data_IF_094698271636
#
_entry.id   IF_094698271636
#
_cell.length_a   1.000
_cell.length_b   1.000
_cell.length_c   1.000
_cell.angle_alpha   90.00
_cell.angle_beta   90.00
_cell.angle_gamma   90.00
#
_symmetry.space_group_name_H-M   'P 1'
#
loop_
_entity.id
_entity.type
_entity.pdbx_description
1 polymer ?
#
# COMPACT_ATOMS: atom_id res chain seq x y z
N UNK A 1 -29.00 39.65 20.08
CA UNK A 1 -28.39 39.16 21.24
C UNK A 1 -28.46 37.43 21.29
N UNK A 2 -27.11 36.81 21.25
CA UNK A 2 -26.99 35.42 21.27
C UNK A 2 -26.90 34.68 19.70
N UNK A 3 -25.67 34.00 19.85
CA UNK A 3 -24.27 33.78 19.85
C UNK A 3 -23.35 33.44 19.15
N UNK A 4 -22.43 34.00 18.81
CA UNK A 4 -21.33 33.45 17.35
C UNK A 4 -20.91 32.40 17.75
N UNK A 5 -21.32 31.32 17.20
CA UNK A 5 -20.87 30.32 17.26
C UNK A 5 -19.29 30.46 16.53
N UNK A 6 -18.43 30.29 17.55
CA UNK A 6 -16.68 30.32 17.10
C UNK A 6 -16.40 28.85 15.48
N UNK A 7 -16.64 29.26 14.53
CA UNK A 7 -15.71 28.30 13.61
C UNK A 7 -14.44 27.65 14.09
N UNK A 8 -14.56 26.81 15.07
CA UNK A 8 -12.85 26.10 14.67
C UNK A 8 -12.63 25.60 13.28
N UNK A 9 -11.81 26.54 12.76
CA UNK A 9 -10.63 25.94 12.04
C UNK A 9 -10.22 24.25 12.03
N UNK A 10 -10.52 23.61 11.81
CA UNK A 10 -9.70 21.49 11.43
C UNK A 10 -9.07 22.29 10.61
N UNK A 11 -7.63 22.24 11.13
CA UNK A 11 -6.48 22.40 9.98
C UNK A 11 -6.50 20.65 9.66
N UNK A 12 -6.80 20.17 8.38
CA UNK A 12 -6.93 18.81 7.99
C UNK A 12 -5.57 18.73 7.36
N UNK A 13 -4.88 19.69 7.04
CA UNK A 13 -4.07 19.23 6.06
C UNK A 13 -2.16 18.94 6.84
N UNK A 14 -2.50 18.54 8.39
CA UNK A 14 -0.93 18.25 9.20
C UNK A 14 -0.93 17.04 9.44
N UNK A 15 -1.74 16.06 9.33
CA UNK A 15 -1.86 14.55 9.94
C UNK A 15 -1.48 13.81 9.00
N UNK A 16 -0.53 13.69 8.19
CA UNK A 16 -0.13 12.21 7.84
C UNK A 16 1.38 12.09 8.45
N UNK A 17 1.63 13.27 9.64
CA UNK A 17 2.87 13.35 10.17
C UNK A 17 2.24 12.47 12.24
N UNK A 18 2.58 11.35 11.35
CA UNK A 18 2.86 10.37 12.70
C UNK A 18 1.92 10.44 14.18
N UNK A 19 1.15 9.49 13.93
CA UNK A 19 0.78 9.25 15.97
C UNK A 19 2.05 7.89 16.29
N UNK A 20 2.98 7.92 16.87
CA UNK A 20 3.21 6.85 17.37
C UNK A 20 3.53 7.38 18.43
N UNK A 21 2.93 5.83 19.49
CA UNK A 21 3.12 5.37 20.29
C UNK A 21 4.55 4.92 21.02
N UNK A 22 4.44 5.76 22.34
CA UNK A 22 6.04 6.37 22.81
C UNK A 22 7.27 5.51 23.40
N UNK A 23 7.53 4.30 22.44
CA UNK A 23 8.37 3.58 22.40
C UNK A 23 9.65 2.88 21.73
N UNK A 24 9.28 4.54 20.94
CA UNK A 24 10.54 4.72 19.67
C UNK A 24 11.58 5.59 20.52
N UNK A 25 11.64 6.40 21.18
CA UNK A 25 11.98 7.71 21.64
C UNK A 25 13.36 7.41 22.20
N UNK A 26 13.49 6.24 23.05
CA UNK A 26 14.95 5.66 24.02
C UNK A 26 15.95 5.07 23.50
N UNK A 27 16.11 4.88 22.23
CA UNK A 27 17.25 4.40 21.32
C UNK A 27 18.15 5.23 20.46
N UNK A 28 17.22 6.47 20.36
CA UNK A 28 17.93 7.81 19.21
C UNK A 28 19.05 8.60 20.02
N UNK A 29 18.58 8.41 21.35
CA UNK A 29 18.99 9.02 22.19
C UNK A 29 20.81 8.37 22.08
N UNK A 30 20.88 7.19 21.67
CA UNK A 30 22.27 6.52 22.72
C UNK A 30 23.60 6.35 21.27
N UNK A 31 22.73 6.50 19.79
CA UNK A 31 23.69 6.17 18.50
C UNK A 31 23.52 7.31 17.98
N UNK A 32 24.58 8.47 17.70
CA UNK A 32 24.95 8.84 16.92
C UNK A 32 24.45 8.59 15.34
N UNK A 33 23.64 9.30 14.51
CA UNK A 33 22.41 9.13 13.22
C UNK A 33 23.94 8.46 12.60
N UNK A 34 24.33 7.22 11.68
CA UNK A 34 25.08 6.88 10.86
C UNK A 34 25.12 7.91 10.00
N UNK A 35 26.61 7.86 9.89
CA UNK A 35 26.93 8.87 8.81
C UNK A 35 26.12 8.93 7.31
N UNK A 36 25.64 7.81 6.91
CA UNK A 36 24.62 7.79 5.71
C UNK A 36 23.50 8.92 5.63
N UNK A 37 23.01 8.69 7.24
CA UNK A 37 21.76 10.00 6.97
C UNK A 37 21.91 11.51 6.69
N UNK A 38 23.28 11.27 6.86
CA UNK A 38 23.92 12.96 6.98
C UNK A 38 23.87 13.93 5.56
N UNK A 39 23.73 12.75 4.61
CA UNK A 39 24.13 12.86 2.88
C UNK A 39 22.32 12.49 2.57
N UNK A 40 21.68 12.39 3.27
CA UNK A 40 20.18 11.81 2.42
C UNK A 40 19.33 12.98 3.10
N UNK A 41 19.64 13.54 4.53
CA UNK A 41 18.55 14.24 5.30
C UNK A 41 18.95 15.60 5.28
N UNK A 42 18.11 16.80 5.17
CA UNK A 42 18.03 17.96 4.93
C UNK A 42 19.52 18.28 6.53
N UNK A 43 20.40 19.64 5.97
CA UNK A 43 20.65 19.40 7.34
C UNK A 43 20.18 20.07 8.62
N UNK A 44 19.11 21.09 8.21
CA UNK A 44 17.97 21.54 9.38
C UNK A 44 17.27 20.02 9.95
N UNK A 45 17.48 19.16 9.80
CA UNK A 45 17.10 17.90 10.36
C UNK A 45 17.99 17.47 11.76
N UNK A 46 19.07 17.96 12.04
CA UNK A 46 19.76 17.39 13.16
C UNK A 46 20.15 18.51 14.04
N UNK A 47 20.38 18.59 15.42
CA UNK A 47 20.64 19.45 16.64
C UNK A 47 22.24 20.11 16.22
N UNK A 48 22.37 20.83 17.32
CA UNK A 48 23.58 21.76 17.69
C UNK A 48 24.83 20.73 17.90
N UNK A 49 24.53 19.59 18.22
CA UNK A 49 25.20 18.36 18.25
C UNK A 49 25.53 17.47 17.27
N UNK A 50 24.74 17.56 16.08
CA UNK A 50 25.02 17.27 14.76
C UNK A 50 24.12 15.44 14.81
N UNK A 51 23.65 15.33 15.89
CA UNK A 51 22.44 14.27 16.28
C UNK A 51 20.99 14.46 15.16
N UNK A 52 20.30 13.13 14.57
CA UNK A 52 19.30 13.70 14.22
C UNK A 52 18.30 13.93 14.89
N UNK A 53 17.27 14.98 15.24
CA UNK A 53 16.34 15.32 15.72
C UNK A 53 14.59 15.47 15.13
N UNK A 54 14.12 14.45 15.12
CA UNK A 54 12.73 14.11 14.49
C UNK A 54 11.84 16.13 14.69
N UNK A 55 11.98 16.46 16.17
CA UNK A 55 11.19 17.66 16.01
C UNK A 55 12.16 18.65 14.54
N UNK A 56 13.38 18.60 14.95
CA UNK A 56 14.08 19.47 13.68
C UNK A 56 13.50 19.20 12.72
N UNK A 57 13.54 17.52 12.34
CA UNK A 57 12.82 17.52 10.76
C UNK A 57 11.73 17.50 10.51
N UNK A 58 10.71 17.47 11.47
CA UNK A 58 9.19 17.88 11.47
C UNK A 58 8.95 19.32 10.84
N UNK A 59 9.90 20.37 11.95
CA UNK A 59 9.70 21.81 11.80
C UNK A 59 10.27 21.96 9.88
N UNK A 60 11.81 21.41 9.69
CA UNK A 60 11.96 21.42 8.27
C UNK A 60 10.49 21.19 6.94
N UNK A 61 10.21 20.25 7.70
CA UNK A 61 8.76 19.41 6.27
C UNK A 61 7.78 20.53 6.64
N UNK A 62 7.42 20.98 7.85
CA UNK A 62 5.93 21.88 7.79
C UNK A 62 6.62 23.49 7.04
N UNK A 63 8.30 23.89 7.45
CA UNK A 63 8.30 25.27 6.53
C UNK A 63 8.12 25.04 4.92
N UNK A 64 8.81 23.37 4.22
CA UNK A 64 8.82 23.47 2.83
C UNK A 64 7.25 23.59 2.59
N UNK A 65 5.76 22.16 3.29
CA UNK A 65 4.73 22.72 3.47
C UNK A 65 3.97 23.68 3.13
N UNK A 66 4.42 24.85 4.14
CA UNK A 66 3.93 26.29 4.14
C UNK A 66 4.58 27.31 2.93
N UNK A 67 5.64 26.79 2.71
CA UNK A 67 5.86 27.81 1.03
C UNK A 67 5.40 27.14 0.03
N UNK A 68 5.35 26.03 0.36
CA UNK A 68 4.24 25.17 -1.01
C UNK A 68 3.18 26.12 -1.37
N UNK A 69 2.48 26.02 0.05
CA UNK A 69 1.07 26.51 0.16
C UNK A 69 1.42 27.78 -0.28
N UNK A 70 2.20 28.58 0.02
CA UNK A 70 2.51 30.22 -0.57
C UNK A 70 2.66 29.92 -1.93
N UNK A 71 3.45 29.44 -2.64
CA UNK A 71 2.79 29.00 -3.83
C UNK A 71 1.86 29.24 -4.51
N UNK A 72 1.16 27.61 -3.88
CA UNK A 72 0.06 27.28 -4.73
C UNK A 72 -1.26 28.36 -4.26
N UNK A 73 -0.65 28.89 -3.81
CA UNK A 73 -2.02 30.30 -3.60
C UNK A 73 -2.04 31.39 -3.85
N UNK A 74 -0.47 31.91 -4.68
CA UNK A 74 -0.33 32.94 -5.53
C UNK A 74 -1.07 33.60 -6.54
N UNK A 75 -1.06 34.52 -6.95
CA UNK A 75 -2.18 35.03 -7.81
C UNK A 75 -2.15 34.59 -9.06
N UNK A 76 -0.68 33.94 -9.78
CA UNK A 76 -0.70 33.60 -10.73
C UNK A 76 -1.02 31.39 -10.76
N UNK A 77 -1.60 31.29 -9.79
CA UNK A 77 -1.32 29.48 -9.48
C UNK A 77 -2.34 29.56 -9.47
N UNK A 78 -3.12 28.75 -10.09
CA UNK A 78 -4.46 27.58 -9.66
C UNK A 78 -4.28 26.53 -9.02
N UNK A 79 -4.86 26.32 -7.25
CA UNK A 79 -5.02 25.28 -7.02
C UNK A 79 -5.80 24.69 -6.93
N UNK A 80 -5.76 23.62 -7.60
CA UNK A 80 -7.02 22.39 -7.51
C UNK A 80 -7.18 21.54 -6.68
N UNK A 81 -7.83 21.15 -6.04
CA UNK A 81 -7.57 19.82 -5.38
C UNK A 81 -8.98 18.89 -5.63
N UNK A 82 -8.15 17.16 -5.53
CA UNK A 82 -8.51 16.33 -6.38
C UNK A 82 -8.64 15.08 -5.30
N UNK A 83 -9.90 14.58 -5.31
CA UNK A 83 -10.33 13.34 -4.12
C UNK A 83 -10.32 12.22 -5.10
N UNK A 84 -9.46 11.62 -4.55
CA UNK A 84 -9.10 10.09 -5.20
C UNK A 84 -9.58 8.74 -4.31
N UNK A 85 -10.49 8.55 -5.03
CA UNK A 85 -11.06 7.11 -4.05
C UNK A 85 -10.42 5.77 -4.53
N UNK A 86 -9.80 4.83 -4.28
CA UNK A 86 -9.45 3.95 -4.25
C UNK A 86 -9.71 2.66 -3.60
N UNK A 87 -10.59 1.76 -4.14
CA UNK A 87 -11.88 0.41 -3.51
C UNK A 87 -11.20 -0.52 -4.03
N UNK A 88 -10.51 -1.12 -3.15
CA UNK A 88 -9.81 -2.46 -2.84
C UNK A 88 -10.03 -3.72 -2.63
N UNK A 89 -9.99 -4.86 -3.24
CA UNK A 89 -10.79 -6.35 -3.11
C UNK A 89 -9.16 -6.65 -3.15
N UNK A 90 -9.19 -7.21 -1.69
CA UNK A 90 -7.97 -7.58 -1.06
C UNK A 90 -7.61 -9.12 -1.10
N UNK A 91 -8.24 -9.78 -1.27
CA UNK A 91 -8.34 -11.14 -1.60
C UNK A 91 -7.50 -11.79 -2.69
N UNK A 92 -7.80 -10.99 -3.59
CA UNK A 92 -6.78 -11.68 -4.87
C UNK A 92 -4.95 -10.88 -4.86
N UNK A 93 -4.95 -9.68 -4.21
CA UNK A 93 -3.57 -9.16 -3.83
C UNK A 93 -2.65 -10.09 -2.81
N UNK A 94 -3.80 -10.49 -1.52
CA UNK A 94 -2.72 -11.03 -0.78
C UNK A 94 -2.24 -12.62 -1.13
N UNK A 95 -2.95 -13.52 -2.12
CA UNK A 95 -3.07 -14.48 -2.47
C UNK A 95 -1.86 -14.80 -3.89
N UNK A 96 -1.66 -13.55 -4.47
CA UNK A 96 -1.30 -13.21 -6.17
C UNK A 96 0.87 -12.82 -5.06
N UNK A 97 0.63 -11.98 -3.93
CA UNK A 97 1.70 -11.48 -3.37
C UNK A 97 2.39 -12.68 -2.43
N UNK A 98 1.62 -13.81 -2.00
CA UNK A 98 1.84 -14.88 -0.76
C UNK A 98 2.44 -16.16 -2.48
N UNK A 99 1.96 -15.97 -3.27
CA UNK A 99 2.10 -17.39 -4.39
C UNK A 99 3.94 -16.77 -4.92
N UNK A 100 4.12 -15.38 -5.33
CA UNK A 100 5.16 -14.70 -5.47
C UNK A 100 6.15 -15.28 -4.69
N UNK A 101 6.41 -14.00 -3.52
CA UNK A 101 7.08 -14.38 -2.47
C UNK A 101 7.41 -15.89 -2.09
N UNK A 102 6.43 -16.78 -2.44
CA UNK A 102 7.16 -18.37 -2.05
C UNK A 102 7.69 -19.08 -3.32
N UNK A 103 7.45 -18.35 -4.37
CA UNK A 103 8.22 -18.89 -5.93
C UNK A 103 9.03 -18.10 -6.22
N UNK A 104 10.05 -17.09 -5.49
CA UNK A 104 10.88 -16.03 -4.92
C UNK A 104 11.98 -17.37 -4.03
N UNK A 105 11.06 -18.22 -3.17
CA UNK A 105 11.97 -19.13 -2.68
C UNK A 105 12.11 -17.57 -0.83
N UNK A 106 11.40 -17.04 -0.70
CA UNK A 106 11.08 -15.75 0.26
C UNK A 106 10.75 -16.86 1.52
N UNK A 107 11.20 -16.85 2.91
CA UNK A 107 10.12 -17.08 4.32
C UNK A 107 9.43 -16.06 4.51
N UNK A 108 8.57 -16.13 5.05
CA UNK A 108 7.61 -15.58 4.95
C UNK A 108 7.54 -15.52 6.58
N UNK A 109 7.87 -14.83 7.09
CA UNK A 109 7.95 -14.52 8.79
C UNK A 109 6.22 -14.09 9.17
N UNK A 110 5.61 -13.24 8.24
CA UNK A 110 4.65 -12.37 8.98
C UNK A 110 4.10 -11.81 8.08
N UNK A 111 2.73 -11.44 7.99
CA UNK A 111 1.63 -10.23 6.98
C UNK A 111 2.30 -8.91 7.15
N UNK A 112 3.07 -9.07 7.38
CA UNK A 112 3.88 -7.33 7.33
C UNK A 112 3.96 -7.14 6.04
N UNK A 113 5.14 -8.06 5.77
CA UNK A 113 6.32 -7.88 3.76
C UNK A 113 5.04 -7.77 2.72
N UNK A 114 4.10 -8.83 3.31
CA UNK A 114 3.21 -8.90 2.12
C UNK A 114 2.00 -7.85 1.60
N UNK A 115 1.59 -6.84 3.66
CA UNK A 115 1.07 -5.83 3.46
C UNK A 115 2.19 -4.93 2.61
N UNK A 116 3.29 -4.48 3.31
CA UNK A 116 3.95 -3.63 2.28
C UNK A 116 4.14 -3.78 1.15
N UNK A 117 4.37 -4.72 0.46
CA UNK A 117 4.58 -4.74 -1.17
C UNK A 117 2.79 -4.47 -1.48
N UNK A 118 1.97 -5.27 -1.25
CA UNK A 118 0.28 -4.81 -1.36
C UNK A 118 0.38 -3.27 -1.30
N UNK A 119 1.05 -2.51 -0.53
CA UNK A 119 0.73 -0.77 -0.80
C UNK A 119 1.94 0.01 -1.48
N UNK A 120 3.06 -0.83 -2.09
CA UNK A 120 3.36 -0.43 -2.57
C UNK A 120 2.60 -0.73 -4.39
N UNK A 121 2.16 -1.70 -4.87
CA UNK A 121 1.14 -2.12 -5.61
C UNK A 121 0.22 -0.98 -5.82
N UNK A 122 -0.37 -0.56 -4.64
CA UNK A 122 -1.46 0.18 -4.19
C UNK A 122 -1.13 1.83 -4.24
N UNK A 123 0.45 1.98 -4.40
CA UNK A 123 0.54 4.06 -4.64
C UNK A 123 1.31 3.60 -6.44
N UNK A 124 1.56 2.51 -6.88
CA UNK A 124 2.03 2.43 -8.26
C UNK A 124 0.71 2.69 -8.94
N UNK A 125 -0.46 1.89 -8.45
CA UNK A 125 -1.80 2.98 -9.15
C UNK A 125 -2.44 4.07 -8.80
N UNK A 126 -2.11 4.55 -7.72
CA UNK A 126 -2.27 5.90 -7.31
C UNK A 126 -1.19 7.00 -7.72
N UNK A 127 -0.20 6.60 -8.34
CA UNK A 127 0.70 7.34 -8.53
C UNK A 127 0.52 7.77 -10.12
N UNK A 128 0.25 6.37 -10.98
CA UNK A 128 -0.08 6.81 -12.23
C UNK A 128 -1.42 7.24 -12.25
N UNK A 129 -2.76 7.79 -11.79
CA UNK A 129 -3.74 8.04 -11.61
C UNK A 129 -3.33 9.75 -11.49
N UNK A 130 -2.31 9.76 -10.58
CA UNK A 130 -2.15 11.46 -10.45
C UNK A 130 -1.53 12.13 -11.59
N UNK A 131 -0.64 11.10 -12.25
CA UNK A 131 0.42 11.61 -13.31
C UNK A 131 -0.59 11.87 -14.48
N UNK A 132 -2.10 10.70 -14.75
CA UNK A 132 -2.99 10.93 -15.79
C UNK A 132 -4.10 12.54 -15.31
N UNK A 133 -3.88 12.71 -13.91
CA UNK A 133 -4.64 13.84 -13.82
C UNK A 133 -3.88 15.32 -13.86
N UNK A 134 -2.66 15.01 -13.79
CA UNK A 134 -1.64 16.11 -13.91
C UNK A 134 -1.54 16.58 -15.00
N UNK A 135 -1.65 15.51 -15.91
CA UNK A 135 -1.09 15.81 -17.61
C UNK A 135 -2.63 16.26 -18.52
N UNK A 136 -3.69 15.82 -17.78
CA UNK A 136 -4.87 16.44 -18.03
C UNK A 136 -5.29 17.81 -18.08
N UNK A 137 -4.51 18.24 -17.06
CA UNK A 137 -4.77 19.86 -16.52
C UNK A 137 -3.09 20.68 -16.56
N UNK A 138 -2.50 20.33 -17.94
CA UNK A 138 -1.92 20.51 -19.04
C UNK A 138 -0.24 20.55 -18.37
N UNK A 139 0.81 21.02 -19.25
CA UNK A 139 2.30 20.99 -18.58
C UNK A 139 2.72 22.40 -17.90
N UNK A 140 2.08 22.62 -17.55
CA UNK A 140 2.89 23.67 -16.39
C UNK A 140 1.65 23.28 -15.31
N UNK A 141 1.22 21.88 -15.10
CA UNK A 141 0.78 21.63 -13.84
C UNK A 141 1.33 20.60 -13.11
N UNK A 142 1.76 20.74 -11.97
CA UNK A 142 2.52 20.08 -11.02
C UNK A 142 1.65 19.57 -10.03
N UNK A 143 1.67 18.18 -9.15
CA UNK A 143 1.56 18.02 -8.00
C UNK A 143 2.27 18.53 -6.52
N UNK A 144 1.14 18.88 -5.36
CA UNK A 144 1.76 19.85 -4.73
C UNK A 144 2.58 18.92 -4.05
N UNK A 145 3.09 17.69 -3.66
CA UNK A 145 3.75 16.77 -3.42
C UNK A 145 5.44 16.90 -3.83
N UNK A 146 5.00 17.40 -5.09
CA UNK A 146 6.39 17.29 -6.32
C UNK A 146 6.89 18.74 -6.00
N UNK A 147 5.62 19.91 -6.18
CA UNK A 147 6.14 21.16 -5.66
C UNK A 147 7.00 21.08 -4.07
N UNK A 148 6.86 20.60 -3.63
CA UNK A 148 7.35 20.15 -1.73
C UNK A 148 8.56 19.56 -2.06
N UNK A 149 8.87 18.79 -3.18
CA UNK A 149 10.33 18.38 -3.54
C UNK A 149 10.79 19.35 -4.27
N UNK A 150 10.61 19.81 -4.91
CA UNK A 150 11.59 20.79 -5.65
C UNK A 150 11.94 22.10 -4.68
N UNK A 151 10.85 22.48 -3.92
CA UNK A 151 11.23 23.48 -2.63
C UNK A 151 12.22 22.71 -1.89
N UNK A 152 12.58 21.67 -1.63
CA UNK A 152 13.23 21.09 -0.60
C UNK A 152 14.42 20.70 -0.77
N UNK A 153 15.10 20.42 -2.71
CA UNK A 153 15.76 20.67 -3.10
C UNK A 153 16.64 21.55 -3.72
N UNK A 154 15.75 23.30 -3.21
CA UNK A 154 16.25 24.66 -3.58
C UNK A 154 16.05 24.85 -5.55
N UNK A 155 15.34 24.01 -6.22
CA UNK A 155 15.57 24.14 -7.83
C UNK A 155 13.82 25.10 -8.36
N UNK A 156 14.02 26.20 -7.41
CA UNK A 156 13.01 26.96 -7.90
C UNK A 156 12.83 27.82 -9.38
N UNK A 157 13.90 27.76 -10.02
CA UNK A 157 14.05 28.21 -11.58
C UNK A 157 12.91 27.19 -11.97
N UNK A 158 12.64 25.66 -11.67
CA UNK A 158 11.62 24.73 -12.56
C UNK A 158 10.00 25.49 -12.19
N UNK A 159 9.95 26.10 -11.54
CA UNK A 159 8.97 26.74 -10.96
C UNK A 159 8.21 27.99 -11.54
N UNK A 160 8.68 28.51 -12.87
CA UNK A 160 8.63 29.63 -13.66
C UNK A 160 7.62 29.71 -14.48
N UNK A 161 7.05 28.55 -14.59
CA UNK A 161 5.79 28.31 -15.59
C UNK A 161 4.95 27.95 -15.25
N UNK A 162 4.99 27.68 -13.67
CA UNK A 162 3.79 26.71 -12.90
C UNK A 162 2.83 27.56 -13.19
N UNK A 163 1.61 26.92 -13.88
CA UNK A 163 -0.42 27.72 -13.53
C UNK A 163 -0.74 26.98 -12.66
N UNK A 164 -0.93 25.82 -12.57
CA UNK A 164 -1.55 24.43 -11.68
C UNK A 164 -0.89 24.00 -10.76
N UNK A 165 -1.52 24.02 -9.42
CA UNK A 165 -1.11 22.99 -8.30
C UNK A 165 -2.22 22.16 -8.23
N UNK A 166 -1.90 20.54 -8.39
CA UNK A 166 -2.80 19.92 -7.68
C UNK A 166 -2.78 19.26 -6.57
N UNK A 167 -3.68 19.54 -5.75
CA UNK A 167 -3.19 18.46 -4.44
C UNK A 167 -4.26 17.71 -4.55
N UNK A 168 -3.60 16.46 -4.00
CA UNK A 168 -4.46 14.92 -4.10
C UNK A 168 -5.01 14.92 -2.83
N UNK A 169 -5.95 14.29 -2.40
CA UNK A 169 -6.73 13.65 -1.42
C UNK A 169 -7.04 12.38 -1.43
N UNK A 170 -5.85 11.28 -1.34
CA UNK A 170 -6.21 10.07 -1.59
C UNK A 170 -6.48 8.80 -0.72
N UNK A 171 -7.86 8.43 -0.57
CA UNK A 171 -8.34 7.10 0.28
C UNK A 171 -8.61 6.16 -0.13
N UNK A 172 -7.90 5.22 0.40
CA UNK A 172 -8.19 3.84 0.13
C UNK A 172 -8.90 3.02 1.20
N UNK A 173 -10.00 2.12 0.74
CA UNK A 173 -11.36 1.77 0.57
C UNK A 173 -11.06 0.36 1.26
N UNK A 174 -10.85 -0.98 1.99
CA UNK A 174 -10.05 -2.28 2.04
C UNK A 174 -11.83 -2.82 1.97
N UNK A 175 -11.95 -3.73 1.18
CA UNK A 175 -13.05 -5.14 1.00
C UNK A 175 -12.29 -6.29 1.40
N UNK A 176 -12.66 -6.92 2.40
CA UNK A 176 -12.30 -8.62 2.31
C UNK A 176 -13.30 -9.34 2.97
N UNK A 177 -13.38 -11.09 2.82
CA UNK A 177 -13.86 -11.47 3.94
C UNK A 177 -12.56 -12.44 4.48
N UNK A 178 -12.63 -12.55 5.96
CA UNK A 178 -12.12 -12.82 7.36
C UNK A 178 -11.98 -14.24 6.21
N UNK A 179 -11.21 -15.31 6.46
CA UNK A 179 -10.88 -16.55 6.07
C UNK A 179 -11.80 -17.62 6.96
N UNK A 180 -12.33 -18.40 7.08
CA UNK A 180 -13.25 -19.40 7.69
C UNK A 180 -12.44 -20.34 8.23
N UNK A 181 -11.26 -20.12 8.73
CA UNK A 181 -10.64 -21.60 8.77
C UNK A 181 -11.03 -22.23 10.33
N UNK A 182 -11.14 -21.55 11.48
CA UNK A 182 -11.70 -22.09 12.38
C UNK A 182 -13.23 -22.89 12.37
N UNK A 183 -14.14 -22.04 11.88
CA UNK A 183 -15.55 -22.54 11.26
C UNK A 183 -15.30 -23.91 10.90
N UNK A 184 -14.29 -23.95 9.65
CA UNK A 184 -13.88 -24.97 9.01
C UNK A 184 -13.36 -26.32 9.80
N UNK A 185 -12.11 -26.20 11.02
CA UNK A 185 -11.46 -26.93 11.35
C UNK A 185 -12.51 -27.44 12.52
N UNK A 186 -13.46 -26.73 13.29
CA UNK A 186 -14.63 -27.21 13.81
C UNK A 186 -15.54 -28.44 13.50
N UNK A 187 -15.97 -28.26 12.02
CA UNK A 187 -16.44 -28.97 10.90
C UNK A 187 -15.63 -30.34 10.32
N UNK A 188 -14.46 -29.95 10.50
CA UNK A 188 -14.08 -31.25 9.64
C UNK A 188 -13.45 -32.50 10.67
N UNK A 189 -13.27 -31.37 12.05
CA UNK A 189 -13.45 -32.41 13.35
C UNK A 189 -14.10 -33.46 13.66
N UNK A 190 -15.87 -32.78 13.55
CA UNK A 190 -16.91 -33.24 13.16
C UNK A 190 -16.50 -34.64 12.91
N UNK A 191 -16.67 -34.47 11.26
CA UNK A 191 -16.36 -35.17 10.19
C UNK A 191 -15.71 -36.55 10.66
N UNK A 192 -14.16 -36.03 10.94
CA UNK A 192 -12.85 -36.92 10.91
C UNK A 192 -13.45 -38.03 12.68
N UNK A 193 -14.00 -37.12 13.21
CA UNK A 193 -14.75 -38.29 14.42
C UNK A 193 -15.39 -39.57 13.97
N UNK A 194 -16.40 -38.80 12.98
CA UNK A 194 -17.14 -40.23 12.55
C UNK A 194 -16.50 -40.39 11.39
N UNK A 195 -14.78 -41.01 11.06
CA UNK A 195 -14.20 -42.17 10.46
C UNK A 195 -13.75 -41.19 9.43
N UNK A 196 -14.05 -40.27 9.07
CA UNK A 196 -13.72 -39.76 7.26
C UNK A 196 -12.38 -39.40 7.32
N UNK A 197 -11.23 -39.67 6.63
CA UNK A 197 -10.15 -39.83 6.29
C UNK A 197 -9.71 -38.85 6.06
N UNK A 198 -10.68 -38.34 4.36
CA UNK A 198 -10.39 -36.96 4.01
C UNK A 198 -10.55 -35.73 4.58
N UNK A 199 -11.36 -35.99 5.93
CA UNK A 199 -11.74 -34.68 7.16
C UNK A 199 -10.49 -34.67 7.74
N UNK A 200 -9.69 -35.95 8.03
CA UNK A 200 -8.91 -36.16 9.36
C UNK A 200 -7.63 -35.89 8.05
N UNK A 201 -7.21 -36.06 6.94
CA UNK A 201 -6.35 -35.26 6.38
C UNK A 201 -6.50 -33.84 6.04
N UNK A 202 -7.24 -33.05 5.99
CA UNK A 202 -7.65 -31.62 5.17
C UNK A 202 -7.15 -31.03 6.83
N UNK A 203 -7.57 -31.79 8.24
CA UNK A 203 -7.33 -31.12 9.21
C UNK A 203 -5.86 -30.45 9.44
N UNK A 204 -4.90 -30.99 8.97
CA UNK A 204 -3.52 -30.31 8.67
C UNK A 204 -3.16 -29.39 8.42
N UNK A 205 -3.84 -28.91 7.28
CA UNK A 205 -3.94 -28.20 6.11
C UNK A 205 -4.28 -26.71 6.79
N UNK A 206 -5.36 -27.01 6.92
CA UNK A 206 -6.29 -25.65 7.89
C UNK A 206 -5.93 -25.47 9.38
N UNK A 207 -5.21 -26.01 9.70
CA UNK A 207 -4.27 -25.51 10.96
C UNK A 207 -3.42 -24.82 10.63
N UNK A 208 -2.71 -25.02 9.26
CA UNK A 208 -1.52 -24.62 9.30
C UNK A 208 -2.22 -22.79 8.44
N UNK A 209 -3.28 -22.54 8.46
CA UNK A 209 -4.25 -21.60 7.43
C UNK A 209 -4.34 -22.16 5.76
N UNK A 210 -4.12 -22.78 5.38
CA UNK A 210 -4.01 -23.59 4.04
C UNK A 210 -5.17 -24.49 3.98
N UNK A 211 -6.06 -24.09 2.66
CA UNK A 211 -7.50 -24.17 2.12
C UNK A 211 -6.92 -24.80 0.77
N UNK A 212 -6.55 -26.43 0.60
CA UNK A 212 -6.60 -27.29 -0.29
C UNK A 212 -7.87 -27.73 -1.00
N UNK A 213 -8.68 -26.93 -1.53
CA UNK A 213 -9.68 -27.56 -2.58
C UNK A 213 -9.48 -27.60 -4.18
N UNK A 214 -9.72 -29.25 -4.36
CA UNK A 214 -9.55 -29.35 -5.70
C UNK A 214 -8.28 -29.63 -6.30
N UNK A 215 -7.38 -29.34 -5.66
CA UNK A 215 -5.85 -29.44 -6.23
C UNK A 215 -5.57 -28.04 -6.43
N UNK A 216 -6.74 -26.91 -5.98
CA UNK A 216 -5.99 -25.71 -5.52
C UNK A 216 -5.88 -24.94 -4.31
N UNK A 217 -4.59 -24.69 -3.94
CA UNK A 217 -4.18 -24.67 -2.50
C UNK A 217 -4.41 -23.02 -2.48
N UNK A 218 -4.84 -22.29 -1.50
CA UNK A 218 -4.86 -21.31 -0.67
C UNK A 218 -4.58 -21.04 0.52
N UNK A 219 -3.52 -19.92 0.67
CA UNK A 219 -2.73 -20.05 1.76
C UNK A 219 -3.22 -18.94 2.77
N UNK A 220 -3.80 -18.66 3.54
CA UNK A 220 -3.95 -17.75 4.32
C UNK A 220 -3.29 -17.78 5.70
N UNK A 221 -2.62 -18.30 5.80
CA UNK A 221 -1.64 -18.32 7.42
C UNK A 221 -1.36 -17.13 7.90
N UNK A 222 -1.34 -15.89 6.88
CA UNK A 222 -0.87 -14.85 7.45
C UNK A 222 -1.85 -13.95 7.31
N UNK A 223 -3.17 -14.11 6.48
CA UNK A 223 -4.21 -13.36 6.02
C UNK A 223 -4.07 -12.42 7.16
N UNK A 224 -4.74 -13.16 8.37
CA UNK A 224 -5.16 -11.56 9.50
C UNK A 224 -4.20 -10.73 9.67
N UNK A 225 -3.04 -11.29 9.60
CA UNK A 225 -1.89 -10.30 10.05
C UNK A 225 -1.58 -9.13 9.02
N UNK A 226 -1.61 -9.95 7.74
CA UNK A 226 -1.72 -9.01 6.79
C UNK A 226 -2.42 -7.51 6.47
N UNK A 227 -4.01 -8.40 6.79
CA UNK A 227 -4.87 -7.25 7.17
C UNK A 227 -4.60 -5.95 8.09
N UNK A 228 -4.48 -6.65 9.17
CA UNK A 228 -3.87 -5.68 10.28
C UNK A 228 -3.36 -4.98 9.96
N UNK A 229 -1.81 -4.93 9.69
CA UNK A 229 -0.89 -4.57 9.20
C UNK A 229 -1.35 -3.22 7.97
N UNK A 230 -2.27 -3.96 6.94
CA UNK A 230 -2.67 -2.67 6.22
C UNK A 230 -3.53 -1.44 6.31
N UNK A 231 -4.50 -2.26 7.50
CA UNK A 231 -5.33 -0.86 8.08
C UNK A 231 -4.62 0.27 8.86
N UNK A 232 -3.26 -0.02 8.71
CA UNK A 232 -2.11 0.94 9.66
C UNK A 232 -1.60 1.87 8.62
N UNK A 233 -1.96 1.67 7.59
CA UNK A 233 -1.50 2.64 6.63
C UNK A 233 -2.38 4.08 6.76
N UNK A 234 -1.94 5.60 6.94
CA UNK A 234 -2.16 6.52 6.92
C UNK A 234 -3.53 6.78 5.67
N UNK A 235 -3.51 6.33 4.66
CA UNK A 235 -4.31 6.75 3.47
C UNK A 235 -5.37 5.62 3.43
N UNK A 236 -5.63 4.17 4.42
CA UNK A 236 -6.67 3.70 4.63
C UNK A 236 -7.49 4.27 5.50
N UNK A 237 -8.74 4.58 4.90
CA UNK A 237 -9.61 5.63 5.42
C UNK A 237 -10.88 4.58 5.98
N UNK A 238 -11.39 3.66 5.82
CA UNK A 238 -12.38 2.46 5.26
C UNK A 238 -12.11 0.88 5.16
N UNK A 239 -12.25 0.06 5.94
CA UNK A 239 -12.47 -1.04 5.73
C UNK A 239 -13.84 -1.91 6.28
N UNK A 240 -13.81 -2.93 4.92
CA UNK A 240 -15.68 -3.73 5.38
C UNK A 240 -14.92 -4.96 4.95
N UNK A 241 -16.35 -5.62 5.86
CA UNK A 241 -16.01 -7.33 5.90
C UNK A 241 -17.24 -7.69 5.25
N UNK A 242 -16.93 -8.79 4.00
CA UNK A 242 -17.72 -9.59 4.04
C UNK A 242 -17.58 -10.60 4.69
N UNK A 243 -18.28 -12.21 3.80
CA UNK A 243 -17.54 -13.29 4.49
C UNK A 243 -17.77 -14.76 3.48
N UNK A 244 -17.23 -15.89 4.09
CA UNK A 244 -17.22 -17.00 2.89
C UNK A 244 -18.31 -17.83 3.21
N UNK A 245 -18.71 -18.34 2.42
CA UNK A 245 -19.81 -19.40 1.89
C UNK A 245 -19.57 -20.51 1.70
N UNK A 246 -19.54 -21.99 3.10
CA UNK A 246 -18.39 -22.83 2.56
C UNK A 246 -19.37 -23.94 3.34
N UNK A 247 -19.19 -25.04 2.78
CA UNK A 247 -19.54 -26.32 3.35
C UNK A 247 -18.71 -27.48 4.08
N UNK A 248 -19.04 -28.24 4.96
CA UNK A 248 -17.86 -29.52 5.12
C UNK A 248 -18.83 -30.76 5.20
N UNK A 249 -18.58 -31.41 4.27
CA UNK A 249 -19.99 -32.97 4.17
C UNK A 249 -18.82 -34.15 4.79
N UNK A 250 -19.39 -34.98 4.43
CA UNK A 250 -18.77 -36.56 5.07
C UNK A 250 -16.95 -36.84 4.22
N UNK A 251 -17.11 -35.80 3.21
CA UNK A 251 -15.81 -36.38 2.38
C UNK A 251 -15.15 -34.54 2.48
N UNK A 252 -15.17 -34.00 3.67
CA UNK A 252 -14.32 -33.02 4.28
C UNK A 252 -15.05 -31.78 3.08
N UNK A 253 -13.76 -30.68 3.31
CA UNK A 253 -14.15 -29.25 2.99
C UNK A 253 -14.72 -29.59 0.86
N UNK A 254 -16.40 -28.98 0.66
CA UNK A 254 -16.53 -29.11 -0.69
C UNK A 254 -16.66 -28.30 -1.55
N UNK A 255 -17.09 -27.20 -0.56
CA UNK A 255 -16.80 -25.45 -1.47
C UNK A 255 -17.04 -24.50 -0.33
N UNK A 256 -16.04 -23.57 -1.01
CA UNK A 256 -15.58 -22.18 0.18
C UNK A 256 -15.47 -20.79 -1.09
N UNK A 257 -16.71 -19.95 -0.57
CA UNK A 257 -17.04 -19.17 -1.76
C UNK A 257 -16.60 -17.84 -1.11
N UNK A 258 -16.78 -16.84 -1.71
CA UNK A 258 -16.17 -15.24 -1.15
C UNK A 258 -17.67 -14.52 -1.27
N UNK A 259 -18.31 -14.12 -0.67
CA UNK A 259 -19.47 -13.57 -0.97
C UNK A 259 -19.42 -12.47 -0.17
N UNK A 260 -20.84 -11.62 -0.67
CA UNK A 260 -20.74 -9.80 -0.55
C UNK A 260 -19.51 -8.99 -0.48
N UNK A 261 -18.51 -9.06 -1.28
CA UNK A 261 -17.10 -8.19 -1.23
C UNK A 261 -17.46 -7.23 -2.23
N UNK A 262 -18.13 -8.45 -3.31
CA UNK A 262 -18.27 -7.51 -4.63
C UNK A 262 -19.36 -6.66 -4.51
N UNK A 263 -20.74 -6.80 -3.98
CA UNK A 263 -21.64 -6.35 -3.82
C UNK A 263 -21.32 -4.94 -3.52
N UNK A 264 -20.33 -5.38 -2.00
CA UNK A 264 -20.26 -3.93 -1.46
C UNK A 264 -19.56 -3.09 -1.75
N UNK A 265 -18.06 -3.54 -2.76
CA UNK A 265 -17.34 -2.66 -3.57
C UNK A 265 -18.57 -1.98 -4.67
N UNK A 266 -19.34 -2.34 -5.42
CA UNK A 266 -20.29 -1.89 -5.97
C UNK A 266 -21.26 -0.96 -5.51
N UNK A 267 -21.66 -1.35 -4.69
CA UNK A 267 -22.56 -0.24 -3.70
C UNK A 267 -21.49 1.29 -3.22
N UNK A 268 -20.69 0.81 -2.55
CA UNK A 268 -19.30 1.67 -2.06
C UNK A 268 -18.93 3.11 -3.37
N UNK A 269 -19.03 2.08 -4.36
CA UNK A 269 -18.55 2.77 -5.69
C UNK A 269 -19.78 3.92 -5.94
N UNK A 270 -21.21 3.19 -6.50
CA UNK A 270 -22.24 4.05 -6.34
C UNK A 270 -22.55 5.50 -5.27
N UNK A 271 -22.36 4.79 -4.12
CA UNK A 271 -22.26 6.08 -2.87
C UNK A 271 -21.51 7.20 -3.20
N UNK A 272 -19.78 6.66 -3.53
CA UNK A 272 -18.65 7.77 -3.68
C UNK A 272 -19.40 8.67 -4.90
N UNK A 273 -20.24 8.23 -6.00
CA UNK A 273 -20.60 9.19 -6.96
C UNK A 273 -21.58 10.20 -6.39
N UNK A 274 -23.21 9.36 -5.51
CA UNK A 274 -24.02 10.26 -5.49
C UNK A 274 -23.90 10.76 -4.43
N UNK A 275 -22.84 10.97 -3.31
CA UNK A 275 -22.73 11.78 -2.77
C UNK A 275 -21.80 13.03 -3.04
N UNK A 276 -21.12 12.59 -4.38
CA UNK A 276 -19.80 13.66 -4.68
C UNK A 276 -19.04 13.22 -3.82
N UNK A 277 -18.45 12.01 -2.78
CA UNK A 277 -17.09 12.13 -2.15
C UNK A 277 -15.72 12.30 -2.70
N UNK A 278 -15.75 11.69 -4.09
CA UNK A 278 -14.35 11.98 -5.41
C UNK A 278 -14.97 11.97 -6.23
N UNK A 279 -13.54 12.24 -7.38
CA UNK A 279 -13.70 13.32 -8.80
C UNK A 279 -12.93 12.36 -9.58
N UNK A 280 -12.33 11.10 -8.72
CA UNK A 280 -11.51 9.70 -9.12
C UNK A 280 -12.20 8.31 -8.16
N UNK A 281 -12.37 7.53 -9.40
CA UNK A 281 -12.49 6.25 -8.35
C UNK A 281 -11.58 5.57 -9.25
N UNK A 282 -10.93 4.46 -8.33
CA UNK A 282 -10.16 3.24 -8.71
C UNK A 282 -10.42 2.15 -8.65
N UNK A 283 -11.31 1.21 -9.05
CA UNK A 283 -11.36 -0.06 -8.71
C UNK A 283 -10.41 -1.33 -8.40
N UNK A 284 -9.62 -1.77 -7.61
CA UNK A 284 -8.47 -2.67 -7.43
C UNK A 284 -9.12 -3.77 -7.41
N UNK A 285 -9.20 -4.55 -8.49
CA UNK A 285 -9.64 -5.67 -8.29
C UNK A 285 -9.72 -6.60 -9.76
N UNK A 286 -9.14 -8.19 -9.98
CA UNK A 286 -9.32 -8.62 -11.24
C UNK A 286 -10.62 -8.66 -11.99
N UNK A 287 -12.11 -8.56 -11.19
CA UNK A 287 -13.12 -8.98 -11.45
C UNK A 287 -13.67 -7.92 -12.81
N UNK A 288 -14.50 -8.81 -13.72
CA UNK A 288 -15.36 -8.16 -14.67
C UNK A 288 -16.30 -7.37 -14.59
N UNK A 289 -17.10 -7.79 -13.23
CA UNK A 289 -18.10 -7.45 -13.06
C UNK A 289 -18.39 -5.88 -12.56
N UNK A 290 -17.70 -5.60 -12.55
CA UNK A 290 -16.88 -3.84 -11.88
C UNK A 290 -16.97 -3.12 -13.36
N UNK A 291 -17.16 -3.96 -14.08
CA UNK A 291 -17.65 -3.04 -15.85
C UNK A 291 -18.31 -1.93 -16.31
N UNK A 292 -19.33 -2.17 -15.65
CA UNK A 292 -20.44 -1.45 -15.72
C UNK A 292 -20.53 -0.49 -14.72
N UNK A 293 -19.67 -0.08 -13.45
CA UNK A 293 -19.36 0.84 -12.87
C UNK A 293 -18.77 2.34 -13.52
N UNK A 294 -18.07 1.89 -14.51
CA UNK A 294 -17.44 2.92 -15.25
C UNK A 294 -18.29 3.93 -16.10
N UNK A 295 -19.11 3.08 -16.30
CA UNK A 295 -20.06 3.84 -16.72
C UNK A 295 -20.88 4.68 -15.96
N UNK A 296 -21.39 4.23 -14.96
CA UNK A 296 -22.06 4.68 -14.19
C UNK A 296 -21.25 5.91 -13.45
N UNK A 297 -20.36 5.95 -12.92
CA UNK A 297 -18.89 6.87 -12.22
C UNK A 297 -18.80 8.36 -13.35
N UNK A 298 -18.79 7.81 -15.19
CA UNK A 298 -18.83 8.30 -15.88
C UNK A 298 -19.80 9.61 -16.02
N UNK A 299 -21.49 8.77 -15.84
CA UNK A 299 -22.51 9.84 -15.98
C UNK A 299 -22.62 10.77 -14.82
N UNK A 300 -22.28 10.28 -13.31
CA UNK A 300 -21.70 11.21 -12.27
C UNK A 300 -20.84 12.15 -12.68
N UNK A 301 -20.40 12.07 -13.33
CA UNK A 301 -19.03 13.40 -13.56
C UNK A 301 -17.52 12.53 -12.87
N UNK A 302 -17.78 11.71 -12.17
CA UNK A 302 -16.18 10.75 -11.98
C UNK A 302 -15.45 10.12 -12.58
N UNK A 303 -14.27 10.58 -13.01
CA UNK A 303 -13.23 9.94 -13.95
C UNK A 303 -12.86 8.53 -12.77
N UNK A 304 -12.94 7.17 -13.99
CA UNK A 304 -12.70 6.15 -13.84
C UNK A 304 -12.00 5.63 -14.09
N UNK A 305 -11.02 4.19 -13.00
CA UNK A 305 -9.97 3.57 -13.30
C UNK A 305 -10.06 2.18 -12.50
N UNK A 306 -9.80 1.28 -13.23
CA UNK A 306 -9.26 -0.23 -12.90
C UNK A 306 -8.22 -0.55 -13.13
N UNK A 307 -7.42 -1.18 -12.12
CA UNK A 307 -6.26 -1.97 -11.79
C UNK A 307 -6.36 -3.27 -11.21
N UNK A 308 -5.69 -4.44 -12.29
CA UNK A 308 -5.89 -5.48 -11.75
C UNK A 308 -4.11 -5.86 -11.39
N UNK A 309 -4.41 -5.56 -9.83
CA UNK A 309 -2.88 -5.64 -9.02
C UNK A 309 -2.43 -6.83 -8.69
N UNK A 310 -3.82 -7.93 -9.01
CA UNK A 310 -3.42 -9.30 -8.88
C UNK A 310 -2.57 -10.20 -9.59
N UNK A 311 -2.47 -9.77 -10.78
CA UNK A 311 -2.12 -9.63 -12.23
C UNK A 311 -0.63 -9.04 -12.02
N UNK A 312 0.11 -8.51 -11.44
CA UNK A 312 1.27 -7.80 -11.57
C UNK A 312 2.40 -8.64 -12.15
N UNK A 313 2.68 -9.88 -11.06
CA UNK A 313 3.69 -11.10 -11.92
C UNK A 313 3.46 -11.46 -13.07
N UNK A 314 2.17 -11.49 -13.44
CA UNK A 314 1.76 -12.03 -14.73
C UNK A 314 0.68 -11.17 -15.68
N UNK A 315 1.29 -10.34 -16.16
CA UNK A 315 0.22 -8.85 -16.86
C UNK A 315 -0.74 -9.45 -18.17
N UNK A 316 -0.08 -10.72 -18.80
CA UNK A 316 -0.80 -11.00 -19.84
C UNK A 316 -1.88 -11.80 -19.77
N UNK A 317 -2.39 -12.27 -18.52
CA UNK A 317 -3.39 -13.05 -17.50
C UNK A 317 -4.31 -11.91 -17.37
N UNK A 318 -4.39 -10.97 -17.20
CA UNK A 318 -5.42 -9.88 -17.43
C UNK A 318 -7.26 -9.97 -18.38
N UNK A 319 -8.04 -9.89 -17.56
CA UNK A 319 -9.45 -10.31 -18.39
C UNK A 319 -9.46 -9.69 -19.62
N UNK A 320 -9.88 -10.02 -20.24
CA UNK A 320 -10.15 -9.30 -21.80
C UNK A 320 -11.03 -7.82 -21.93
N UNK A 321 -12.02 -8.01 -20.73
CA UNK A 321 -12.66 -6.92 -20.74
C UNK A 321 -12.46 -5.70 -19.76
N UNK A 322 -11.96 -6.21 -18.84
CA UNK A 322 -10.56 -5.43 -18.20
C UNK A 322 -9.95 -4.43 -19.39
N UNK A 323 -9.15 -5.27 -19.75
CA UNK A 323 -7.88 -4.43 -21.18
C UNK A 323 -8.31 -3.54 -22.05
N UNK A 324 -9.76 -4.22 -22.31
CA UNK A 324 -10.68 -2.67 -22.89
C UNK A 324 -10.83 -1.61 -22.53
N UNK A 325 -11.03 -1.19 -21.29
CA UNK A 325 -10.42 -0.08 -20.37
C UNK A 325 -10.02 1.02 -21.10
N UNK A 326 -9.11 0.40 -21.95
CA UNK A 326 -8.22 1.55 -22.98
C UNK A 326 -7.07 1.81 -21.70
N UNK A 327 -7.07 3.43 -22.01
CA UNK A 327 -6.66 4.32 -20.69
C UNK A 327 -6.96 4.30 -19.18
N UNK A 328 -8.10 4.14 -19.16
CA UNK A 328 -9.17 3.74 -17.40
C UNK A 328 -8.31 2.49 -16.86
N UNK A 329 -7.75 1.19 -17.98
CA UNK A 329 -6.63 0.18 -17.57
C UNK A 329 -5.67 0.98 -17.41
N UNK A 330 -5.54 0.43 -15.53
CA UNK A 330 -3.86 0.54 -15.00
C UNK A 330 -3.02 -0.70 -15.19
N UNK A 331 -2.07 -0.95 -16.13
CA UNK A 331 -1.29 -1.85 -15.82
C UNK A 331 -0.33 -2.08 -14.60
N UNK A 332 -0.43 -2.91 -13.76
CA UNK A 332 0.37 -3.07 -12.68
C UNK A 332 1.79 -4.29 -12.85
N UNK A 333 2.52 -4.38 -12.22
CA UNK A 333 3.99 -5.04 -12.41
C UNK A 333 5.02 -4.64 -11.58
N UNK A 334 5.70 -5.96 -11.38
CA UNK A 334 7.04 -5.66 -10.21
C UNK A 334 7.82 -4.85 -10.27
N UNK A 335 7.85 -3.67 -9.80
CA UNK A 335 9.26 -2.72 -9.57
C UNK A 335 10.31 -3.12 -9.27
N UNK A 336 11.40 -3.12 -9.68
CA UNK A 336 12.42 -3.50 -9.37
C UNK A 336 13.43 -2.78 -8.18
N UNK A 337 12.90 -1.60 -7.61
CA UNK A 337 12.97 -1.34 -6.12
C UNK A 337 12.46 -1.77 -5.25
N UNK A 338 11.49 -2.62 -5.68
CA UNK A 338 10.38 -3.35 -4.51
C UNK A 338 11.58 -3.46 -3.40
N UNK A 339 12.39 -4.10 -3.44
CA UNK A 339 12.53 -4.97 -2.58
C UNK A 339 14.06 -4.04 -1.69
N UNK A 340 14.40 -3.46 -2.11
CA UNK A 340 15.38 -2.20 -1.68
C UNK A 340 14.56 -1.05 -0.44
N UNK A 341 13.48 -0.58 -1.30
CA UNK A 341 12.19 0.07 -0.36
C UNK A 341 11.85 -0.52 0.26
N UNK A 342 11.79 -1.72 0.93
CA UNK A 342 11.33 -2.29 1.80
C UNK A 342 12.35 -2.49 2.73
N UNK A 343 13.44 -2.87 2.14
CA UNK A 343 15.08 -2.82 3.53
C UNK A 343 14.98 -1.12 3.72
N UNK A 344 15.10 -0.31 3.26
CA UNK A 344 15.58 1.43 3.40
C UNK A 344 14.50 1.93 4.07
N UNK A 345 13.00 1.72 4.15
CA UNK A 345 11.83 1.72 4.92
C UNK A 345 12.06 1.26 6.33
N UNK A 346 12.79 -0.04 6.32
CA UNK A 346 12.91 -1.18 7.65
C UNK A 346 14.54 -0.84 8.45
N UNK A 347 14.99 0.09 7.68
CA UNK A 347 16.18 0.91 8.49
C UNK A 347 16.11 2.64 8.69
N UNK A 348 14.90 2.66 8.02
CA UNK A 348 15.16 4.34 8.52
C UNK A 348 14.53 4.51 10.09
N UNK A 349 14.90 5.73 10.49
CA UNK A 349 15.04 6.42 11.85
C UNK A 349 13.50 6.23 12.32
N UNK A 350 12.44 6.04 11.52
CA UNK A 350 11.20 6.34 11.76
C UNK A 350 10.48 5.19 11.05
N UNK A 351 11.27 3.80 10.84
CA UNK A 351 10.87 2.41 10.21
C UNK A 351 9.72 1.84 11.20
N UNK A 352 8.74 2.15 10.61
CA UNK A 352 7.44 1.29 11.08
C UNK A 352 7.69 -0.67 11.51
N UNK A 353 8.54 -0.55 11.02
CA UNK A 353 9.13 -1.88 11.37
C UNK A 353 10.20 -2.76 11.19
N UNK A 354 10.44 -3.88 11.54
CA UNK A 354 11.69 -4.42 12.07
C UNK A 354 11.87 -5.53 10.73
N UNK A 355 12.91 -5.92 10.08
CA UNK A 355 13.18 -7.21 9.26
C UNK A 355 14.31 -7.93 9.91
N UNK A 356 14.09 -9.38 10.25
CA UNK A 356 14.56 -10.51 10.49
C UNK A 356 16.01 -11.03 9.76
N UNK A 357 16.61 -11.39 9.81
CA UNK A 357 18.22 -11.35 9.29
C UNK A 357 17.49 -12.41 8.18
N UNK A 358 16.99 -13.63 8.57
CA UNK A 358 16.43 -14.07 7.33
C UNK A 358 15.16 -13.41 6.39
N UNK A 359 14.55 -12.56 6.84
CA UNK A 359 13.64 -11.86 5.48
C UNK A 359 14.84 -10.87 5.19
N UNK A 360 15.92 -10.34 6.00
CA UNK A 360 16.44 -9.10 4.73
C UNK A 360 17.12 -10.00 4.19
N UNK A 361 17.81 -10.83 4.49
CA UNK A 361 18.80 -11.63 3.44
C UNK A 361 17.87 -12.74 1.93
N UNK A 362 16.82 -12.58 2.47
CA UNK A 362 15.39 -13.19 1.18
C UNK A 362 14.95 -11.91 0.81
N UNK A 363 14.70 -10.56 0.96
CA UNK A 363 14.92 -9.22 0.37
C UNK A 363 15.88 -8.55 -0.45
N UNK A 364 17.31 -9.19 0.06
CA UNK A 364 18.31 -9.09 -0.70
C UNK A 364 18.56 -9.61 -1.69
N UNK A 365 18.23 -11.10 -1.64
CA UNK A 365 17.72 -12.13 -3.25
C UNK A 365 16.70 -11.89 -3.91
N UNK A 366 15.63 -11.12 -3.79
CA UNK A 366 14.65 -10.89 -4.58
C UNK A 366 15.72 -9.57 -5.41
N UNK A 367 15.71 -8.33 -4.72
CA UNK A 367 16.06 -7.32 -5.13
C UNK A 367 17.77 -8.04 -6.46
N UNK A 368 18.42 -9.10 -5.72
CA UNK A 368 19.84 -9.52 -6.38
C UNK A 368 19.00 -10.24 -8.31
N UNK A 369 17.77 -10.78 -8.03
CA UNK A 369 17.33 -11.50 -9.30
C UNK A 369 17.01 -10.40 -10.25
N UNK A 370 16.72 -8.89 -9.66
CA UNK A 370 15.75 -7.91 -10.76
C UNK A 370 16.66 -6.98 -10.91
N UNK A 371 18.22 -6.83 -10.21
CA UNK A 371 18.90 -5.82 -10.64
C UNK A 371 20.56 -5.78 -10.76
N UNK A 372 21.03 -5.56 -11.91
CA UNK A 372 22.33 -5.34 -12.24
C UNK A 372 23.37 -5.22 -10.96
N UNK A 373 23.01 -4.58 -9.82
CA UNK A 373 23.75 -3.89 -8.25
C UNK A 373 23.68 -4.40 -7.70
N UNK A 374 24.10 -5.55 -7.11
CA UNK A 374 23.43 -6.55 -6.13
C UNK A 374 24.22 -6.23 -4.56
N UNK A 375 23.14 -6.51 -3.60
CA UNK A 375 23.27 -5.86 -2.56
C UNK A 375 23.25 -7.28 -1.48
N UNK A 376 23.90 -7.21 -0.06
CA UNK A 376 24.09 -8.20 0.29
C UNK A 376 24.01 -7.75 1.78
N UNK A 377 23.40 -8.30 3.31
CA UNK A 377 23.86 -8.10 4.19
C UNK A 377 25.04 -7.96 4.82
N UNK A 378 25.25 -6.73 5.78
CA UNK A 378 26.71 -6.87 6.44
C UNK A 378 26.81 -6.17 7.56
N UNK A 379 27.50 -7.49 8.32
CA UNK A 379 27.43 -7.15 9.60
C UNK A 379 29.15 -6.24 10.09
N UNK A 380 28.73 -5.15 10.48
CA UNK A 380 30.28 -4.19 10.91
C UNK A 380 30.61 -5.12 11.93
N UNK A 381 32.46 -4.54 12.21
CA UNK A 381 32.54 -5.00 13.73
C UNK A 381 32.36 -4.37 14.90
N UNK A 382 31.57 -3.44 15.12
CA UNK A 382 30.47 -2.96 16.17
C UNK A 382 29.04 -3.36 15.97
N UNK A 383 29.09 -4.59 15.55
CA UNK A 383 27.93 -5.14 15.56
C UNK A 383 26.72 -4.62 14.88
N UNK A 384 26.56 -3.45 14.53
CA UNK A 384 25.77 -2.65 13.31
C UNK A 384 25.65 -3.60 12.15
N UNK A 385 24.06 -4.11 11.78
CA UNK A 385 23.80 -4.78 10.50
C UNK A 385 23.57 -3.12 9.49
N UNK A 386 24.08 -3.96 8.50
CA UNK A 386 23.78 -2.63 7.18
C UNK A 386 24.01 -3.53 6.03
N UNK A 387 23.51 -2.61 4.81
CA UNK A 387 23.37 -3.00 3.60
C UNK A 387 24.84 -2.97 2.92
N UNK A 388 25.82 -3.77 1.94
CA UNK A 388 26.79 -3.48 1.08
C UNK A 388 26.39 -3.81 -0.15
N UNK A 389 26.61 -2.76 -0.82
CA UNK A 389 26.53 -2.96 -2.27
C UNK A 389 27.71 -3.24 -3.11
N UNK A 390 27.42 -3.94 -4.22
CA UNK A 390 28.74 -4.57 -5.23
C UNK A 390 27.84 -4.50 -6.61
N UNK A 391 28.81 -4.62 -7.62
CA UNK A 391 29.00 -5.08 -8.84
C UNK A 391 29.66 -6.48 -9.10
N UNK A 392 29.03 -7.93 -9.18
CA UNK A 392 29.35 -8.80 -9.96
C UNK A 392 30.86 -8.30 -10.62
N UNK A 393 32.04 -8.84 -11.02
CA UNK A 393 33.06 -8.32 -11.97
C UNK A 393 32.58 -9.49 -13.11
N UNK A 394 32.14 -9.50 -14.10
CA UNK A 394 32.04 -10.47 -15.14
C UNK A 394 32.57 -11.43 -15.92
#
# INVERSE_FOLDING_TARGET
MRGQKQEGWRNSTLHSLFVMTPVSASYLSSFGAPPMLRETLPAESFDEAGQFSMECYLAYARKMTEMANKIAHSADVTLVRHRLLVIVDLQGIYLAVMDWLKAAGFDIESGLLVSRFSIFLMQSVMDTIEAAVVAEAGNDAMRFADLEKVIAAGKLEDLRSLTHVVKFEPAIELFFAPAPLDEIDWQLQKHARYGSVMASEQLGDIRNGIINLHGRERDYSFYEDFIHHLKHDDRVTRSERGFFNFYVGPKGLQFIDEKEVDIRIAIRAVDACVDYEADSICIISSDQDFIPLHERCRKAGVQTYQADVAKFASPNKVGRKIRELGVNFIPTGIAPDWALRAITEACAPFAFYRLSMTEFEGLCRIHNDLNEVQIAPHVAANGTVGLRMYRPAN
#
